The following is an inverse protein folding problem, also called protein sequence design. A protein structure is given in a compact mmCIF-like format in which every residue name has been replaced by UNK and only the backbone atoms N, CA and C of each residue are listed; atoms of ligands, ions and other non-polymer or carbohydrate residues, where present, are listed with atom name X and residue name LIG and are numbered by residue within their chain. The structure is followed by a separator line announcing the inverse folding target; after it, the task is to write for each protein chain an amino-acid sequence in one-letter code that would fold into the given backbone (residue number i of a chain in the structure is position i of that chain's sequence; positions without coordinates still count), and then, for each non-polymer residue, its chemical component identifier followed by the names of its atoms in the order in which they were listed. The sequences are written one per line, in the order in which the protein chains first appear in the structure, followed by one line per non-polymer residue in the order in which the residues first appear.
data_IF_380288321507
#
_entry.id   IF_380288321507
#
_cell.length_a   1.000
_cell.length_b   1.000
_cell.length_c   1.000
_cell.angle_alpha   90.00
_cell.angle_beta   90.00
_cell.angle_gamma   90.00
#
_symmetry.space_group_name_H-M   'P 1'
#
loop_
_entity.id
_entity.type
_entity.pdbx_description
1 polymer ?
#
# COMPACT_ATOMS: atom_id res chain seq x y z
N UNK A 1 9.50 8.10 -3.26
CA UNK A 1 8.16 9.32 -4.30
C UNK A 1 8.90 9.17 -5.42
N UNK A 2 10.61 10.16 -6.15
CA UNK A 2 11.30 10.40 -6.83
C UNK A 2 11.13 9.42 -7.88
N UNK A 3 11.70 7.99 -7.53
CA UNK A 3 11.65 6.86 -8.53
C UNK A 3 10.24 6.52 -9.14
N UNK A 4 9.98 6.65 -8.88
CA UNK A 4 8.00 6.26 -9.06
C UNK A 4 7.38 7.28 -10.18
N UNK A 5 8.10 8.18 -9.49
CA UNK A 5 7.36 9.85 -10.65
C UNK A 5 8.25 10.01 -11.63
N UNK A 6 9.42 9.56 -12.07
CA UNK A 6 10.65 9.46 -12.88
C UNK A 6 9.93 8.09 -13.68
N UNK A 7 9.85 7.24 -13.68
CA UNK A 7 9.31 6.05 -14.07
C UNK A 7 7.84 5.90 -14.79
N UNK A 8 6.82 6.25 -13.73
CA UNK A 8 5.38 7.31 -14.43
C UNK A 8 5.56 7.90 -15.39
N UNK A 9 6.73 9.40 -15.43
CA UNK A 9 7.04 9.94 -16.49
C UNK A 9 7.04 9.69 -17.65
N UNK A 10 8.32 8.88 -17.54
CA UNK A 10 9.13 8.02 -18.64
C UNK A 10 7.64 7.02 -19.52
N UNK A 11 7.00 6.85 -18.39
CA UNK A 11 5.96 5.33 -18.94
C UNK A 11 4.62 6.89 -19.65
N UNK A 12 4.50 8.09 -19.62
CA UNK A 12 3.44 8.66 -19.95
C UNK A 12 4.26 8.91 -21.49
N UNK A 13 5.55 9.67 -21.18
CA UNK A 13 6.13 10.58 -22.55
C UNK A 13 6.43 9.38 -23.61
N UNK A 14 6.26 8.12 -23.32
CA UNK A 14 6.27 6.78 -24.59
C UNK A 14 4.88 6.73 -24.85
N UNK A 15 3.86 7.29 -24.24
CA UNK A 15 2.33 6.29 -24.61
C UNK A 15 1.68 7.97 -24.81
N UNK A 16 1.81 9.20 -24.83
CA UNK A 16 0.85 10.00 -24.65
C UNK A 16 1.23 10.79 -25.56
N UNK A 17 0.78 11.51 -26.06
CA UNK A 17 1.36 13.11 -26.64
C UNK A 17 1.81 14.00 -25.59
N UNK A 18 2.92 14.96 -26.27
CA UNK A 18 3.24 15.97 -25.30
C UNK A 18 2.02 17.42 -24.57
N UNK A 19 1.47 17.20 -25.59
CA UNK A 19 -0.16 18.27 -24.91
C UNK A 19 -1.14 17.16 -24.00
N UNK A 20 -1.13 15.85 -24.06
CA UNK A 20 -2.23 15.18 -23.49
C UNK A 20 -0.84 15.27 -21.78
N UNK A 21 0.17 14.69 -21.87
CA UNK A 21 0.88 14.70 -20.79
C UNK A 21 0.73 15.94 -20.12
N UNK A 22 1.01 16.73 -20.32
CA UNK A 22 0.70 18.15 -20.13
C UNK A 22 -0.98 18.50 -19.49
N UNK A 23 -1.98 18.33 -19.34
CA UNK A 23 -3.30 17.87 -19.45
C UNK A 23 -3.29 16.96 -18.25
N UNK A 24 -2.67 15.60 -18.03
CA UNK A 24 -2.72 14.74 -17.13
C UNK A 24 -1.72 16.03 -16.20
N UNK A 25 -0.87 15.97 -16.34
CA UNK A 25 -0.15 16.59 -14.63
C UNK A 25 -1.32 18.06 -14.55
N UNK A 26 -1.62 18.94 -15.01
CA UNK A 26 -2.70 19.62 -14.48
C UNK A 26 -4.00 19.49 -13.88
N UNK A 27 -4.35 18.37 -14.59
CA UNK A 27 -5.41 17.41 -13.18
C UNK A 27 -5.38 17.05 -12.40
N UNK A 28 -3.87 16.42 -12.46
CA UNK A 28 -3.52 15.57 -11.34
C UNK A 28 -3.19 16.94 -10.02
N UNK A 29 -2.56 17.61 -10.45
CA UNK A 29 -2.87 18.32 -9.49
C UNK A 29 -3.95 19.14 -8.67
N UNK A 30 -5.12 19.09 -9.18
CA UNK A 30 -6.49 19.50 -9.00
C UNK A 30 -6.46 18.16 -7.72
N UNK A 31 -6.25 16.68 -8.33
CA UNK A 31 -6.84 15.49 -7.07
C UNK A 31 -6.11 15.67 -6.30
N UNK A 32 -4.66 16.19 -6.49
CA UNK A 32 -3.48 16.16 -5.20
C UNK A 32 -3.92 17.26 -4.49
N UNK A 33 -4.29 18.10 -4.58
CA UNK A 33 -5.36 19.26 -3.64
C UNK A 33 -6.22 19.11 -2.98
N UNK A 34 -7.02 17.73 -3.84
CA UNK A 34 -8.20 16.96 -3.33
C UNK A 34 -7.93 16.24 -2.08
N UNK A 35 -7.17 15.82 -2.50
CA UNK A 35 -6.54 14.27 -1.43
C UNK A 35 -5.94 14.85 0.01
N UNK A 36 -5.34 15.94 -0.18
CA UNK A 36 -4.75 16.89 1.06
C UNK A 36 -5.52 17.42 1.75
N UNK A 37 -6.46 18.00 0.93
CA UNK A 37 -7.92 18.25 2.00
C UNK A 37 -8.52 17.45 2.86
N UNK A 38 -8.67 16.38 2.02
CA UNK A 38 -9.25 14.86 2.48
C UNK A 38 -8.75 14.23 3.60
N UNK A 39 -7.08 14.49 3.70
CA UNK A 39 -6.34 13.87 4.98
C UNK A 39 -6.34 15.40 6.48
N UNK A 40 -6.68 16.60 6.00
CA UNK A 40 -6.60 17.66 6.57
C UNK A 40 -7.47 17.87 7.40
N UNK A 41 -9.10 16.74 7.10
CA UNK A 41 -10.25 17.26 7.39
C UNK A 41 -11.28 18.12 6.94
N UNK A 42 -10.32 18.59 5.61
CA UNK A 42 -11.25 19.81 5.01
C UNK A 42 -12.53 19.08 4.16
N UNK A 43 -13.64 18.71 4.50
CA UNK A 43 -14.04 17.87 3.35
C UNK A 43 -14.76 18.54 2.07
N UNK A 44 -15.33 20.17 2.21
CA UNK A 44 -15.69 20.33 1.77
C UNK A 44 -14.90 20.85 0.27
N UNK A 45 -13.51 21.24 1.01
CA UNK A 45 -12.45 22.18 -0.12
C UNK A 45 -12.30 20.46 -1.04
N UNK A 46 -12.08 19.67 -0.51
CA UNK A 46 -11.93 18.15 -1.14
C UNK A 46 -13.02 17.98 -1.77
N UNK A 47 -14.13 18.00 -1.90
CA UNK A 47 -15.44 17.42 -2.56
C UNK A 47 -15.23 19.07 -3.52
N UNK A 48 -14.97 19.82 -3.70
CA UNK A 48 -14.58 21.26 -4.75
C UNK A 48 -13.56 20.55 -5.60
N UNK A 49 -12.68 20.40 -4.65
CA UNK A 49 -11.36 19.84 -5.85
C UNK A 49 -11.90 18.68 -6.95
N UNK A 50 -12.30 17.53 -6.16
CA UNK A 50 -12.69 16.21 -6.72
C UNK A 50 -13.59 16.87 -7.96
N UNK A 51 -14.97 17.59 -7.83
CA UNK A 51 -15.78 18.49 -8.46
C UNK A 51 -15.30 18.93 -9.97
N UNK A 52 -14.79 19.65 -9.21
CA UNK A 52 -13.30 20.19 -10.61
C UNK A 52 -12.63 19.56 -11.48
N UNK A 53 -11.98 18.49 -10.74
CA UNK A 53 -11.21 17.56 -11.57
C UNK A 53 -12.11 16.79 -12.30
N UNK A 54 -13.26 16.26 -11.83
CA UNK A 54 -14.10 15.16 -12.44
C UNK A 54 -15.04 16.48 -13.57
N UNK A 55 -15.15 17.44 -13.84
CA UNK A 55 -15.14 18.38 -14.78
C UNK A 55 -14.49 18.29 -16.23
N UNK A 56 -13.10 18.33 -15.22
CA UNK A 56 -11.70 17.94 -16.34
C UNK A 56 -11.79 16.64 -17.34
N UNK A 57 -12.13 15.53 -16.16
CA UNK A 57 -12.06 14.19 -16.60
C UNK A 57 -13.38 14.44 -17.40
N UNK A 58 -14.67 14.98 -17.40
CA UNK A 58 -15.24 14.85 -18.58
C UNK A 58 -14.78 15.46 -19.98
N UNK A 59 -13.98 16.20 -20.23
CA UNK A 59 -13.80 17.02 -21.12
C UNK A 59 -12.97 15.83 -21.77
N UNK A 60 -12.29 14.82 -21.07
CA UNK A 60 -11.18 13.72 -22.25
C UNK A 60 -12.60 12.72 -22.88
N UNK A 61 -11.83 12.47 -23.94
CA UNK A 61 -12.88 11.26 -24.26
C UNK A 61 -12.50 9.68 -23.81
N UNK A 62 -13.46 9.22 -23.29
CA UNK A 62 -13.47 7.68 -22.59
C UNK A 62 -12.89 6.95 -22.94
N UNK A 63 -12.17 7.30 -24.37
CA UNK A 63 -11.81 5.64 -25.39
C UNK A 63 -10.21 6.35 -25.21
N UNK A 64 -9.86 7.01 -25.02
CA UNK A 64 -8.28 7.47 -25.07
C UNK A 64 -7.35 6.77 -23.72
N UNK A 65 -6.46 7.20 -24.04
CA UNK A 65 -4.90 6.14 -22.58
C UNK A 65 -5.24 7.38 -21.97
N UNK A 66 -5.16 8.77 -22.37
CA UNK A 66 -5.06 9.52 -21.21
C UNK A 66 -6.22 9.68 -20.54
N UNK A 67 -7.52 9.30 -20.55
CA UNK A 67 -8.85 9.15 -20.15
C UNK A 67 -8.34 8.18 -18.75
N UNK A 68 -7.72 6.71 -19.14
CA UNK A 68 -7.29 6.09 -18.38
C UNK A 68 -6.28 6.41 -17.53
N UNK A 69 -5.24 7.06 -17.47
CA UNK A 69 -4.40 7.36 -16.57
C UNK A 69 -5.06 8.70 -15.77
N UNK A 70 -6.00 9.19 -16.45
CA UNK A 70 -6.77 10.69 -15.20
C UNK A 70 -7.88 9.20 -14.32
N UNK A 71 -7.91 8.95 -15.20
CA UNK A 71 -9.14 7.70 -14.08
C UNK A 71 -8.23 6.71 -13.14
N UNK A 72 -7.10 6.26 -13.47
CA UNK A 72 -5.75 5.65 -12.97
C UNK A 72 -5.67 6.91 -11.40
N UNK A 73 -5.37 8.04 -11.64
CA UNK A 73 -4.55 9.06 -10.45
C UNK A 73 -6.20 9.48 -9.71
N UNK A 74 -7.65 9.94 -10.22
CA UNK A 74 -8.78 10.23 -9.74
C UNK A 74 -9.29 8.98 -8.85
N UNK A 75 -9.38 7.91 -9.07
CA UNK A 75 -10.44 7.11 -8.53
C UNK A 75 -9.84 6.62 -7.10
N UNK A 76 -8.89 6.01 -7.13
CA UNK A 76 -7.87 5.82 -5.68
C UNK A 76 -8.12 7.02 -4.61
N UNK A 77 -7.80 8.32 -5.25
CA UNK A 77 -7.76 9.38 -3.93
C UNK A 77 -9.44 9.52 -3.70
N UNK A 78 -10.60 9.67 -4.70
CA UNK A 78 -12.02 9.71 -4.77
C UNK A 78 -12.49 8.89 -3.67
N UNK A 79 -12.30 7.16 -4.11
CA UNK A 79 -12.52 6.66 -2.55
C UNK A 79 -11.99 7.12 -1.30
N UNK A 80 -10.63 7.35 -1.07
CA UNK A 80 -10.35 7.74 0.36
C UNK A 80 -10.95 9.35 0.92
N UNK A 81 -11.61 9.72 -0.37
CA UNK A 81 -12.47 11.04 0.47
C UNK A 81 -14.21 9.96 0.91
N UNK A 82 -14.39 9.25 0.21
CA UNK A 82 -15.58 8.70 0.39
C UNK A 82 -15.25 7.51 1.68
N UNK A 83 -14.47 7.48 2.36
CA UNK A 83 -13.83 6.31 2.76
C UNK A 83 -13.79 7.31 4.19
N UNK A 84 -13.03 8.13 4.11
CA UNK A 84 -13.30 9.49 5.11
C UNK A 84 -14.94 10.07 5.71
N UNK A 85 -15.24 10.03 4.51
CA UNK A 85 -16.76 10.58 5.10
C UNK A 85 -17.77 9.44 5.37
N UNK A 86 -17.21 8.38 5.26
CA UNK A 86 -18.13 7.00 6.06
C UNK A 86 -19.10 6.52 4.90
N UNK A 87 -18.85 6.99 3.66
CA UNK A 87 -19.48 6.30 2.63
C UNK A 87 -18.78 5.47 2.03
N UNK A 88 -18.71 4.17 2.50
CA UNK A 88 -18.17 3.26 2.50
C UNK A 88 -18.24 1.89 0.86
N UNK A 89 -19.52 1.94 0.59
CA UNK A 89 -19.77 1.21 -0.71
C UNK A 89 -19.64 2.20 -1.57
N UNK A 90 -19.36 3.68 -1.90
CA UNK A 90 -18.98 4.33 -2.93
C UNK A 90 -17.71 4.24 -2.63
N UNK A 91 -16.81 4.05 -1.70
CA UNK A 91 -15.57 3.67 -1.26
C UNK A 91 -14.81 2.61 -2.26
N UNK A 92 -15.74 1.40 -1.57
CA UNK A 92 -15.57 0.23 -2.56
C UNK A 92 -15.56 0.01 -4.35
N UNK A 93 -17.11 0.95 -4.54
CA UNK A 93 -17.43 1.35 -5.45
C UNK A 93 -15.85 1.97 -6.77
N UNK A 94 -15.59 2.96 -5.82
CA UNK A 94 -14.62 3.72 -6.82
C UNK A 94 -12.90 2.75 -6.33
N UNK A 95 -12.98 1.48 -5.82
CA UNK A 95 -11.60 1.17 -5.48
C UNK A 95 -11.92 -0.27 -6.82
N UNK A 96 -13.17 -0.91 -7.11
CA UNK A 96 -13.56 -1.66 -7.96
C UNK A 96 -13.11 -1.37 -9.50
N UNK A 97 -13.67 0.00 -9.90
CA UNK A 97 -13.46 0.80 -11.09
C UNK A 97 -11.67 1.51 -10.86
N UNK A 98 -11.28 1.52 -10.25
CA UNK A 98 -9.67 1.77 -9.58
C UNK A 98 -8.75 0.31 -10.34
N UNK A 99 -9.04 -1.03 -9.75
CA UNK A 99 -8.66 -2.25 -9.98
C UNK A 99 -8.74 -2.03 -11.45
N UNK A 100 -10.07 -2.16 -12.09
CA UNK A 100 -10.21 -2.25 -13.32
C UNK A 100 -9.11 -1.55 -14.46
N UNK A 101 -9.14 -0.20 -14.00
CA UNK A 101 -8.03 0.85 -15.20
C UNK A 101 -6.66 0.26 -14.46
N UNK A 102 -6.17 -0.22 -13.48
CA UNK A 102 -4.89 -0.91 -13.29
C UNK A 102 -4.74 -1.92 -13.89
N UNK A 103 -5.39 -3.25 -14.10
CA UNK A 103 -5.92 -3.97 -14.49
C UNK A 103 -5.46 -4.19 -16.35
N UNK A 104 -6.19 -3.02 -16.75
CA UNK A 104 -6.05 -2.34 -17.99
C UNK A 104 -4.60 -2.05 -18.44
N UNK A 105 -3.98 -1.09 -17.44
CA UNK A 105 -2.74 -0.51 -17.95
C UNK A 105 -1.76 -2.05 -17.88
N UNK A 106 -1.70 -2.53 -16.60
CA UNK A 106 -0.52 -3.66 -16.49
C UNK A 106 -0.79 -4.43 -17.47
N UNK A 107 -1.91 -5.28 -18.18
CA UNK A 107 -2.36 -5.70 -19.03
C UNK A 107 -1.36 -5.45 -20.88
N UNK A 108 -1.06 -4.47 -21.00
CA UNK A 108 -0.87 -3.23 -21.73
C UNK A 108 0.76 -2.87 -21.44
N UNK A 109 1.45 -3.89 -20.33
CA UNK A 109 2.67 -3.74 -20.22
C UNK A 109 3.28 -2.45 -19.14
N UNK A 110 2.29 -1.70 -18.57
CA UNK A 110 2.63 -0.98 -17.72
C UNK A 110 2.93 -1.72 -16.36
N UNK A 111 4.20 -2.50 -16.15
CA UNK A 111 4.39 -3.14 -15.20
C UNK A 111 4.83 -3.04 -13.38
N UNK A 112 5.04 -1.35 -13.68
CA UNK A 112 5.26 -0.77 -12.26
C UNK A 112 4.05 -0.58 -11.69
N UNK A 113 3.24 -0.79 -12.44
CA UNK A 113 1.75 -0.49 -11.43
C UNK A 113 1.24 -1.50 -10.44
N UNK A 114 2.30 -2.71 -10.45
CA UNK A 114 1.83 -4.06 -9.66
C UNK A 114 1.80 -3.39 -8.42
N UNK A 115 2.92 -2.28 -8.01
CA UNK A 115 2.74 -1.31 -6.29
C UNK A 115 1.64 -0.65 -6.85
N UNK A 116 1.10 -0.06 -7.22
CA UNK A 116 -0.19 0.67 -6.86
C UNK A 116 -1.49 -0.55 -6.93
N UNK A 117 -1.46 -1.32 -7.56
CA UNK A 117 -2.85 -2.95 -7.10
C UNK A 117 -2.16 -3.19 -5.80
N UNK A 118 -1.09 -3.00 -4.80
CA UNK A 118 -0.76 -3.70 -3.50
C UNK A 118 -1.53 -2.50 -2.84
N UNK A 119 -1.46 -1.12 -3.14
CA UNK A 119 -2.02 -0.44 -2.17
C UNK A 119 -3.54 0.08 -2.59
N UNK A 120 -4.04 -0.53 -3.57
CA UNK A 120 -5.38 -1.12 -4.28
C UNK A 120 -5.59 -2.23 -2.90
N UNK A 121 -5.02 -3.25 -2.65
CA UNK A 121 -5.52 -4.15 -2.04
C UNK A 121 -5.34 -4.02 -0.43
N UNK A 122 -4.67 -3.17 0.15
CA UNK A 122 -4.15 -2.45 0.96
C UNK A 122 -5.39 -1.16 1.22
N UNK A 123 -6.17 -0.18 0.99
CA UNK A 123 -6.96 0.06 0.59
C UNK A 123 -8.15 -1.12 1.37
N UNK A 124 -8.86 -1.49 0.38
CA UNK A 124 -9.92 -2.71 0.32
C UNK A 124 -9.36 -3.27 2.13
N UNK A 125 -8.34 -3.64 2.25
CA UNK A 125 -8.16 -4.18 3.70
C UNK A 125 -8.97 -3.49 4.81
N UNK A 126 -8.06 -1.74 4.39
CA UNK A 126 -8.33 -0.84 5.94
C UNK A 126 -10.33 -0.38 5.61
N UNK A 127 -10.84 -0.66 4.69
CA UNK A 127 -12.51 -0.54 4.72
C UNK A 127 -12.94 -1.82 5.49
N UNK A 128 -12.35 -3.09 5.20
CA UNK A 128 -12.66 -4.36 5.97
C UNK A 128 -12.45 -4.51 7.33
N UNK A 129 -10.97 -3.84 7.87
CA UNK A 129 -10.83 -3.23 9.26
C UNK A 129 -11.60 -2.55 9.72
N UNK A 130 -12.61 -1.51 9.82
CA UNK A 130 -13.40 -0.54 9.63
C UNK A 130 -14.49 -1.13 9.83
N UNK A 131 -14.92 -2.08 9.01
CA UNK A 131 -15.98 -2.69 9.10
C UNK A 131 -16.05 -4.09 10.12
N UNK A 132 -15.47 -4.00 10.99
CA UNK A 132 -15.10 -5.02 11.76
C UNK A 132 -14.99 -6.48 11.23
N UNK A 133 -14.87 -6.71 9.87
CA UNK A 133 -14.56 -7.64 9.06
C UNK A 133 -12.63 -7.80 9.01
N UNK A 134 -12.51 -8.13 10.26
CA UNK A 134 -11.14 -8.12 10.24
C UNK A 134 -10.82 -9.89 9.99
N UNK A 135 -11.14 -10.60 9.96
CA UNK A 135 -10.69 -12.01 9.02
C UNK A 135 -10.61 -11.78 7.70
N UNK A 136 -11.58 -11.23 7.07
CA UNK A 136 -11.47 -10.82 5.74
C UNK A 136 -10.50 -9.98 5.53
N UNK A 137 -9.87 -8.52 6.35
CA UNK A 137 -9.05 -7.99 6.19
C UNK A 137 -7.37 -8.46 6.12
N UNK A 138 -7.82 -9.30 7.34
CA UNK A 138 -6.00 -10.51 7.55
C UNK A 138 -5.64 -11.13 6.01
N UNK A 139 -6.71 -11.87 5.43
CA UNK A 139 -7.18 -12.57 4.10
C UNK A 139 -6.38 -12.07 3.81
N UNK A 140 -7.03 -10.94 2.85
CA UNK A 140 -6.13 -9.66 2.33
C UNK A 140 -5.14 -9.12 1.99
N UNK A 141 -4.70 -9.26 3.26
CA UNK A 141 -3.20 -8.26 3.56
C UNK A 141 -2.12 -9.44 3.15
N UNK A 142 -2.76 -11.13 4.16
CA UNK A 142 -1.97 -11.99 3.56
C UNK A 142 -1.49 -12.06 2.31
N UNK A 143 -2.90 -11.98 1.17
CA UNK A 143 -2.64 -12.24 -0.22
C UNK A 143 -1.37 -11.34 -0.65
N UNK A 144 -1.21 -10.16 -0.41
CA UNK A 144 -0.68 -9.34 -0.42
C UNK A 144 1.08 -9.11 -0.19
N UNK A 145 1.27 -10.12 1.42
CA UNK A 145 2.46 -9.95 1.62
C UNK A 145 2.92 -10.92 0.66
N UNK A 146 2.41 -12.25 0.81
CA UNK A 146 2.58 -14.03 0.19
C UNK A 146 3.46 -13.26 -1.37
N UNK A 147 2.67 -12.12 -1.99
CA UNK A 147 3.33 -12.00 -3.11
C UNK A 147 4.59 -11.14 -3.00
N UNK A 148 4.34 -9.80 -2.21
CA UNK A 148 5.80 -9.24 -2.00
C UNK A 148 7.06 -10.31 -1.64
N UNK A 149 7.07 -11.14 -0.14
CA UNK A 149 7.68 -11.89 0.34
C UNK A 149 8.25 -12.87 -0.58
N UNK A 150 7.60 -13.47 -1.25
CA UNK A 150 7.73 -14.37 -2.27
C UNK A 150 9.02 -13.90 -3.34
N UNK A 151 8.92 -12.53 -3.67
CA UNK A 151 9.65 -12.43 -4.96
C UNK A 151 10.83 -11.62 -4.22
N UNK A 152 11.56 -11.96 -2.67
CA UNK A 152 12.63 -11.69 -2.72
C UNK A 152 13.10 -12.90 -2.24
N UNK A 153 12.40 -13.82 -1.99
CA UNK A 153 13.41 -15.47 -1.69
C UNK A 153 13.83 -16.00 -2.77
N UNK A 154 14.97 -16.23 -2.83
CA UNK A 154 15.45 -17.01 -4.16
C UNK A 154 15.18 -18.88 -4.40
N UNK A 155 14.79 -18.63 -5.34
CA UNK A 155 13.75 -20.32 -6.19
C UNK A 155 12.60 -20.46 -5.54
N UNK A 156 11.61 -19.00 -5.28
CA UNK A 156 10.07 -19.28 -5.36
C UNK A 156 9.45 -18.78 -6.85
N UNK A 157 8.93 -19.44 -7.57
CA UNK A 157 8.26 -19.70 -8.73
C UNK A 157 6.98 -18.61 -8.76
N UNK A 158 6.73 -17.96 -7.37
CA UNK A 158 5.42 -17.33 -7.26
C UNK A 158 4.95 -15.72 -6.87
N UNK A 159 6.43 -15.02 -7.47
CA UNK A 159 6.25 -13.89 -7.62
C UNK A 159 5.08 -13.33 -8.25
N UNK A 160 4.13 -14.13 -8.37
CA UNK A 160 3.13 -12.80 -9.64
C UNK A 160 2.14 -12.08 -9.08
N UNK A 161 1.94 -11.06 -9.33
CA UNK A 161 0.84 -10.64 -9.41
C UNK A 161 0.30 -9.83 -10.29
N UNK A 162 -0.98 -9.99 -10.80
CA UNK A 162 -1.45 -9.47 -11.93
C UNK A 162 -0.65 -9.73 -13.23
N UNK A 163 -0.35 -10.99 -13.29
CA UNK A 163 0.56 -11.47 -14.50
C UNK A 163 1.90 -10.75 -14.33
N UNK A 164 2.20 -9.96 -13.68
CA UNK A 164 3.67 -9.32 -13.34
C UNK A 164 4.65 -10.16 -12.50
N UNK A 165 5.72 -10.69 -13.17
CA UNK A 165 6.51 -11.34 -12.04
C UNK A 165 7.57 -10.07 -11.75
N UNK A 166 7.29 -10.08 -9.82
CA UNK A 166 8.02 -9.13 -9.50
C UNK A 166 9.39 -9.33 -8.99
N UNK A 167 9.87 -10.78 -9.27
CA UNK A 167 11.61 -11.37 -9.49
C UNK A 167 11.90 -10.33 -10.37
N UNK A 168 11.56 -10.44 -11.70
CA UNK A 168 12.14 -9.77 -12.65
C UNK A 168 11.82 -8.59 -12.77
N UNK A 169 11.08 -7.99 -12.74
CA UNK A 169 11.20 -6.54 -12.25
C UNK A 169 11.84 -6.49 -11.42
N UNK A 170 12.64 -6.51 -10.29
CA UNK A 170 13.45 -6.28 -9.25
C UNK A 170 14.87 -6.37 -9.78
N UNK A 171 15.12 -7.38 -11.00
CA UNK A 171 16.26 -8.13 -11.37
C UNK A 171 16.32 -7.18 -12.95
N UNK A 172 15.71 -6.77 -13.09
CA UNK A 172 15.34 -5.25 -14.45
C UNK A 172 16.03 -3.80 -13.50
N UNK A 173 15.42 -4.00 -12.25
CA UNK A 173 15.95 -2.60 -11.20
C UNK A 173 15.83 -2.73 -10.34
N UNK A 174 16.79 -2.71 -9.64
CA UNK A 174 16.86 -2.79 -7.65
C UNK A 174 15.92 -1.87 -7.12
N UNK A 175 15.84 -0.88 -7.43
CA UNK A 175 15.55 0.31 -6.76
C UNK A 175 13.66 -0.32 -6.60
N UNK A 176 13.42 -1.54 -7.43
CA UNK A 176 11.82 -1.68 -6.93
C UNK A 176 11.92 -2.76 -5.56
N UNK A 177 13.09 -3.48 -4.96
CA UNK A 177 13.66 -4.09 -4.11
C UNK A 177 13.12 -2.98 -2.77
N UNK A 178 13.62 -1.70 -2.81
CA UNK A 178 13.11 -0.73 -2.22
C UNK A 178 11.89 -0.84 -1.91
N UNK A 179 11.18 -0.61 -2.68
CA UNK A 179 9.60 -0.44 -2.67
C UNK A 179 8.70 -1.25 -1.96
N UNK A 180 9.58 -2.95 -2.32
CA UNK A 180 8.83 -4.29 -1.74
C UNK A 180 9.10 -3.97 -0.22
N UNK A 181 10.55 -3.55 0.22
CA UNK A 181 10.73 -3.63 1.52
C UNK A 181 9.58 -3.10 2.45
N UNK A 182 9.31 -1.19 1.34
CA UNK A 182 8.64 -0.62 2.27
C UNK A 182 7.22 -1.28 1.76
N UNK A 183 6.48 -1.45 1.03
CA UNK A 183 5.09 -1.93 0.96
C UNK A 183 4.98 -3.11 2.29
N UNK A 184 6.03 -4.00 2.51
CA UNK A 184 5.91 -5.00 3.61
C UNK A 184 5.83 -4.47 4.86
N UNK A 185 6.67 -2.95 5.10
CA UNK A 185 6.74 -2.60 6.30
C UNK A 185 5.25 -1.87 6.64
N UNK A 186 5.43 -1.27 5.91
CA UNK A 186 3.24 -0.46 5.64
C UNK A 186 2.16 -1.75 6.36
N UNK A 187 2.50 -2.51 5.28
CA UNK A 187 1.14 -3.80 5.30
C UNK A 187 1.18 -4.45 6.62
N UNK A 188 2.27 -4.82 7.21
CA UNK A 188 3.05 -5.90 8.67
C UNK A 188 2.04 -4.77 9.51
N UNK A 189 2.72 -3.40 9.39
CA UNK A 189 2.21 -2.28 10.81
C UNK A 189 0.50 -1.76 10.46
N UNK A 190 0.38 -2.02 9.67
CA UNK A 190 -1.27 -1.52 9.56
C UNK A 190 -2.25 -3.05 10.10
N UNK A 191 -1.84 -3.79 9.80
CA UNK A 191 -2.29 -5.06 9.98
C UNK A 191 -2.23 -5.13 11.53
N UNK A 192 -1.21 -4.98 11.96
CA UNK A 192 -0.81 -5.53 13.98
C UNK A 192 -1.22 -4.26 14.00
N UNK A 193 -1.46 -3.02 13.65
CA UNK A 193 -2.46 -2.09 15.12
C UNK A 193 -3.79 -2.23 14.73
N UNK A 194 -4.43 -2.66 13.36
CA UNK A 194 -5.66 -3.13 13.44
C UNK A 194 -6.15 -4.42 14.56
N UNK A 195 -5.24 -5.02 14.16
CA UNK A 195 -5.48 -6.51 15.17
C UNK A 195 -5.66 -6.16 16.47
N UNK A 196 -4.68 -4.93 17.09
CA UNK A 196 -4.93 -4.57 18.04
C UNK A 196 -5.74 -3.83 18.90
N UNK A 197 -6.41 -3.61 17.83
CA UNK A 197 -7.89 -2.86 18.35
C UNK A 197 -8.92 -3.72 18.36
N UNK A 198 -9.03 -5.04 17.64
CA UNK A 198 -10.10 -6.30 17.58
C UNK A 198 -10.50 -6.86 18.88
N UNK A 199 -11.75 -6.95 19.22
CA UNK A 199 -12.26 -7.87 20.17
C UNK A 199 -11.58 -8.76 20.60
N UNK A 200 -11.08 -9.75 19.57
CA UNK A 200 -10.37 -11.38 20.02
C UNK A 200 -9.22 -10.92 18.92
N UNK A 201 -8.39 -10.17 19.80
CA UNK A 201 -7.07 -9.90 19.61
C UNK A 201 -6.26 -11.19 19.23
N UNK A 202 -6.44 -11.92 19.92
CA UNK A 202 -4.94 -13.14 20.14
C UNK A 202 -5.46 -13.87 18.95
N UNK A 203 -7.21 -14.22 19.05
CA UNK A 203 -6.99 -15.29 17.76
C UNK A 203 -6.82 -14.60 16.07
N UNK A 204 -6.80 -13.43 16.23
CA UNK A 204 -6.79 -12.61 14.91
C UNK A 204 -5.13 -12.84 14.67
N UNK A 205 -4.33 -12.33 15.72
CA UNK A 205 -2.83 -12.19 15.76
C UNK A 205 -2.36 -13.84 14.93
N UNK A 206 -2.47 -14.75 16.23
CA UNK A 206 -2.54 -15.72 15.70
C UNK A 206 -2.97 -16.50 14.29
N UNK A 207 -4.09 -16.24 13.97
CA UNK A 207 -4.62 -16.57 12.09
C UNK A 207 -3.34 -16.06 11.71
N UNK A 208 -3.39 -14.31 11.77
CA UNK A 208 -1.97 -13.79 11.16
C UNK A 208 -0.99 -14.16 10.92
N UNK A 209 0.08 -14.79 11.76
CA UNK A 209 1.30 -15.26 11.71
C UNK A 209 1.47 -16.42 11.54
N UNK A 210 0.52 -17.15 12.10
CA UNK A 210 0.32 -18.92 11.43
C UNK A 210 0.58 -18.59 10.09
N UNK A 211 -0.19 -17.61 9.20
CA UNK A 211 -0.63 -17.93 7.74
C UNK A 211 0.72 -17.10 7.07
N UNK A 212 1.34 -16.50 7.92
CA UNK A 212 2.45 -15.89 6.97
C UNK A 212 4.03 -16.21 7.22
N UNK A 213 4.47 -17.46 8.26
CA UNK A 213 5.19 -17.61 8.97
C UNK A 213 6.31 -17.91 7.41
N UNK A 214 5.46 -19.02 6.98
CA UNK A 214 6.37 -19.53 6.22
C UNK A 214 6.98 -18.90 4.88
N UNK A 215 6.66 -17.83 4.61
CA UNK A 215 6.82 -16.78 3.82
C UNK A 215 7.51 -16.06 4.39
N UNK A 216 7.44 -15.50 5.49
CA UNK A 216 8.43 -14.60 6.57
C UNK A 216 9.98 -15.26 6.69
N UNK A 217 9.81 -16.81 7.31
CA UNK A 217 11.41 -17.14 7.83
C UNK A 217 11.68 -17.17 6.04
N UNK A 218 11.44 -17.36 4.55
CA UNK A 218 11.78 -17.25 3.95
C UNK A 218 12.27 -15.70 3.17
N UNK A 219 11.66 -15.33 3.37
CA UNK A 219 11.75 -13.68 3.01
C UNK A 219 13.51 -12.87 3.57
N UNK A 220 13.87 -12.57 2.22
CA UNK A 220 15.35 -12.29 2.22
C UNK A 220 15.62 -10.89 2.10
N UNK A 221 15.92 -10.19 3.09
CA UNK A 221 15.10 -8.27 2.61
C UNK A 221 16.44 -7.98 1.78
N UNK A 222 16.36 -7.27 0.73
CA UNK A 222 17.32 -6.60 -0.12
C UNK A 222 17.92 -5.65 0.42
N UNK A 223 17.21 -4.71 1.54
CA UNK A 223 17.44 -3.35 2.12
C UNK A 223 17.60 -3.34 3.60
N UNK A 224 18.75 -2.47 3.94
CA UNK A 224 18.61 -2.33 5.61
C UNK A 224 17.33 -2.15 6.27
N UNK A 225 16.54 -1.71 6.01
CA UNK A 225 15.53 -1.06 6.34
C UNK A 225 14.06 -2.65 6.23
N UNK A 226 14.49 -3.15 5.07
CA UNK A 226 14.28 -5.05 5.21
C UNK A 226 14.57 -5.48 6.34
N UNK A 227 16.05 -5.71 6.91
CA UNK A 227 16.81 -6.74 7.81
C UNK A 227 16.16 -5.98 9.09
N UNK A 228 16.45 -4.96 9.17
CA UNK A 228 15.62 -4.69 10.56
C UNK A 228 13.83 -4.91 10.72
N UNK A 229 13.30 -4.42 10.10
CA UNK A 229 11.91 -4.73 9.81
C UNK A 229 11.80 -6.20 9.88
N UNK A 230 12.86 -7.24 9.27
CA UNK A 230 12.87 -9.18 9.87
C UNK A 230 13.41 -8.77 11.18
N UNK A 231 14.47 -8.40 11.87
CA UNK A 231 14.27 -8.69 12.81
C UNK A 231 13.68 -8.19 13.84
N UNK A 232 13.01 -7.10 13.30
CA UNK A 232 11.75 -6.58 14.65
C UNK A 232 10.54 -7.95 14.91
N UNK A 233 10.13 -7.97 13.91
CA UNK A 233 9.31 -8.77 13.40
C UNK A 233 9.30 -10.35 13.81
N UNK A 234 10.14 -10.78 13.63
CA UNK A 234 10.72 -12.46 13.90
C UNK A 234 10.16 -12.42 15.08
N UNK A 235 10.83 -12.16 16.56
CA UNK A 235 10.07 -12.61 17.32
C UNK A 235 8.56 -13.07 17.78
N UNK A 236 7.99 -12.03 17.41
CA UNK A 236 6.40 -12.19 17.06
C UNK A 236 6.15 -14.04 16.30
N UNK A 237 6.37 -14.44 15.71
CA UNK A 237 6.63 -15.58 14.99
C UNK A 237 7.71 -17.18 15.00
N UNK A 238 8.65 -16.75 16.08
CA UNK A 238 9.09 -17.01 16.99
C UNK A 238 7.96 -17.71 18.41
N UNK A 239 7.41 -16.77 18.88
CA UNK A 239 6.34 -16.73 19.94
C UNK A 239 4.90 -17.29 19.69
N UNK A 240 4.67 -17.79 17.92
CA UNK A 240 3.50 -18.26 17.37
C UNK A 240 3.36 -19.87 17.95
N UNK A 241 4.41 -20.49 18.76
CA UNK A 241 4.37 -21.85 19.12
C UNK A 241 4.39 -21.78 20.51
N UNK A 242 4.68 -20.57 20.86
CA UNK A 242 4.22 -20.11 22.35
C UNK A 242 2.74 -19.47 22.66
N UNK A 243 2.66 -19.04 21.45
CA UNK A 243 1.34 -18.02 22.00
C UNK A 243 -0.15 -19.05 22.86
N UNK A 244 -0.17 -20.23 22.63
CA UNK A 244 -0.99 -20.56 23.79
C UNK A 244 -0.56 -20.61 24.98
N UNK A 245 0.56 -19.75 25.14
CA UNK A 245 1.33 -20.07 27.08
C UNK A 245 1.77 -18.66 27.28
N UNK A 246 1.56 -17.79 26.40
CA UNK A 246 2.24 -16.42 26.78
C UNK A 246 1.00 -15.39 27.26
N UNK A 247 1.65 -14.87 28.48
CA UNK A 247 0.44 -14.37 29.75
C UNK A 247 -0.23 -13.07 28.28
N UNK A 248 -1.17 -13.15 28.10
CA UNK A 248 -1.87 -12.17 27.41
C UNK A 248 -1.44 -10.37 28.33
N UNK A 249 -1.12 -10.42 29.43
CA UNK A 249 -1.02 -8.99 30.12
C UNK A 249 1.00 -9.22 29.63
N UNK A 250 1.54 -9.63 29.10
CA UNK A 250 2.82 -9.76 29.15
C UNK A 250 3.36 -9.44 27.64
N UNK A 251 2.15 -9.83 26.60
CA UNK A 251 2.54 -9.65 25.28
C UNK A 251 1.76 -8.03 25.11
N UNK A 252 0.52 -8.09 25.71
CA UNK A 252 0.30 -6.69 25.99
C UNK A 252 1.02 -5.49 26.27
N UNK A 253 1.90 -5.82 27.76
CA UNK A 253 3.30 -5.25 28.08
C UNK A 253 4.27 -4.78 27.34
N UNK A 254 4.50 -5.70 26.33
CA UNK A 254 5.51 -5.71 25.71
C UNK A 254 4.37 -4.65 24.21
N UNK A 255 3.87 -5.11 23.86
CA UNK A 255 2.90 -3.91 22.71
C UNK A 255 2.45 -2.50 23.25
N UNK A 256 2.34 -2.96 23.99
CA UNK A 256 2.01 -1.28 25.10
C UNK A 256 3.54 -0.80 25.32
N UNK A 257 4.49 -1.23 25.84
CA UNK A 257 5.80 -0.38 25.77
C UNK A 257 6.51 -0.45 24.67
N UNK A 258 6.35 -1.15 23.79
CA UNK A 258 6.07 -1.03 22.49
C UNK A 258 5.85 0.54 21.73
N UNK A 259 4.46 0.70 22.27
CA UNK A 259 3.62 2.04 22.19
C UNK A 259 3.68 3.54 22.85
N UNK A 260 4.31 2.50 24.09
CA UNK A 260 4.86 4.65 25.08
C UNK A 260 6.21 4.49 24.98
N UNK A 261 7.50 3.41 24.50
CA UNK A 261 8.78 4.00 24.73
C UNK A 261 9.13 4.41 23.43
N UNK A 262 8.22 3.91 21.93
CA UNK A 262 8.52 4.15 20.77
C UNK A 262 6.99 5.08 20.02
N UNK A 263 6.96 6.34 20.72
CA UNK A 263 5.96 6.65 20.58
C UNK A 263 5.85 6.73 18.62
N UNK A 264 4.84 6.05 18.31
CA UNK A 264 5.07 5.71 16.89
C UNK A 264 4.86 6.41 16.04
N UNK A 265 4.21 7.92 16.28
CA UNK A 265 4.29 8.73 14.86
C UNK A 265 5.82 9.06 14.87
N UNK A 266 6.65 9.25 15.48
CA UNK A 266 8.09 9.80 15.71
C UNK A 266 8.85 8.89 15.24
N UNK A 267 8.57 7.80 15.82
CA UNK A 267 10.04 6.75 15.21
C UNK A 267 9.91 6.27 13.68
N UNK A 268 8.28 6.85 12.80
CA UNK A 268 8.58 6.74 11.81
C UNK A 268 8.92 7.77 11.02
N UNK A 269 8.63 8.94 11.51
CA UNK A 269 9.49 10.15 11.13
C UNK A 269 10.59 10.33 11.46
N UNK A 270 11.28 9.45 12.52
CA UNK A 270 12.78 9.47 12.83
C UNK A 270 13.58 9.05 12.04
N UNK A 271 12.60 7.60 11.68
CA UNK A 271 13.51 6.90 11.00
C UNK A 271 13.63 7.25 9.06
N UNK A 272 12.41 7.41 9.41
CA UNK A 272 12.40 8.81 7.55
C UNK A 272 13.56 9.80 7.85
N UNK A 273 13.95 10.23 9.13
CA UNK A 273 14.53 11.42 8.99
C UNK A 273 15.88 11.40 8.81
N UNK A 274 16.41 10.32 10.10
CA UNK A 274 17.64 9.56 10.14
C UNK A 274 18.06 8.90 8.64
N UNK A 275 16.75 8.37 7.90
CA UNK A 275 17.41 7.51 6.99
C UNK A 275 17.27 8.91 5.48
N UNK A 276 16.66 10.07 5.55
CA UNK A 276 16.85 11.20 4.55
C UNK A 276 17.94 11.51 4.85
N UNK A 277 18.25 11.89 6.10
CA UNK A 277 20.15 12.74 6.42
C UNK A 277 21.03 11.80 6.01
N UNK A 278 20.71 10.11 5.98
CA UNK A 278 21.97 9.13 5.54
C UNK A 278 21.58 9.14 4.12
N UNK A 279 20.75 9.42 3.43
CA UNK A 279 20.68 9.22 1.85
C UNK A 279 20.89 11.32 1.31
N UNK A 280 21.24 12.11 2.09
CA UNK A 280 21.63 13.31 1.53
C UNK A 280 23.16 13.84 2.08
N UNK A 281 23.74 12.55 2.52
CA UNK A 281 25.00 12.92 2.30
C UNK A 281 25.59 11.88 1.13
#
# INVERSE_FOLDING_TARGET
MRFQNEVLLQTLDSRLKKSEVCVFFATQEIFAKGIKYAKEGEIEQSTNCFLLGETELNKVDNNTELKRWLLFSYLSKRSFLHYKTGNKDKAVEYLCRYKEVLNWLIERGVKFLVFPFIQYQHNMARILFYERDTRAAITQVIGSLKSLLSSTSKGTQNSFICGVDLLKLIQEDIRYQNIVDLYVGQLMVEVLLSISKSDNFLDHLQTFLRSLNHFWTAYNPGSSFGVALKQFITPFFMSCHVLDQIDQEKLLKELSFIREVHKLPNLWSDLLTAYISKLQG
#
